data_IF_684888696496
#
_entry.id   IF_684888696496
#
_cell.length_a   1.000
_cell.length_b   1.000
_cell.length_c   1.000
_cell.angle_alpha   90.00
_cell.angle_beta   90.00
_cell.angle_gamma   90.00
#
_symmetry.space_group_name_H-M   'P 1'
#
loop_
_entity.id
_entity.type
_entity.pdbx_description
1 polymer ?
#
# COMPACT_ATOMS: atom_id res chain seq x y z
N UNK A 1 -19.60 2.74 -22.99
CA UNK A 1 -19.89 1.51 -22.24
C UNK A 1 -18.33 2.03 -21.73
N UNK A 2 -18.06 2.09 -20.32
CA UNK A 2 -17.77 2.42 -19.67
C UNK A 2 -16.71 1.09 -19.13
N UNK A 3 -15.39 1.00 -20.04
CA UNK A 3 -14.19 0.16 -19.50
C UNK A 3 -13.95 0.43 -18.40
N UNK A 4 -14.19 -0.76 -17.71
CA UNK A 4 -13.10 -0.15 -15.96
C UNK A 4 -11.98 0.06 -15.98
N UNK A 5 -11.37 1.12 -16.10
CA UNK A 5 -9.82 1.55 -16.02
C UNK A 5 -9.39 1.24 -14.83
N UNK A 6 -10.11 0.81 -13.95
CA UNK A 6 -9.52 0.39 -12.54
C UNK A 6 -9.28 -1.26 -12.73
N UNK A 7 -8.54 -2.10 -11.98
CA UNK A 7 -8.53 -3.74 -11.60
C UNK A 7 -8.56 -3.71 -9.98
N UNK A 8 -9.28 -4.62 -9.66
CA UNK A 8 -8.76 -4.63 -8.11
C UNK A 8 -7.88 -5.83 -8.33
N UNK A 9 -6.49 -5.63 -6.97
CA UNK A 9 -5.81 -6.42 -6.42
C UNK A 9 -5.92 -6.74 -5.11
N UNK A 10 -5.59 -8.00 -4.90
CA UNK A 10 -5.43 -8.72 -3.55
C UNK A 10 -4.26 -8.62 -3.57
N UNK A 11 -3.91 -7.82 -2.34
CA UNK A 11 -2.28 -7.79 -1.63
C UNK A 11 -1.90 -8.92 -0.38
N UNK A 12 -1.60 -10.21 -0.41
CA UNK A 12 -1.83 -10.74 0.52
C UNK A 12 -0.14 -10.59 1.67
N UNK A 13 0.14 -10.83 2.89
CA UNK A 13 1.32 -10.48 4.02
C UNK A 13 2.35 -11.91 3.05
N UNK A 14 3.51 -11.58 2.70
CA UNK A 14 4.79 -12.66 2.14
C UNK A 14 5.40 -13.05 3.49
N UNK A 15 6.08 -13.87 3.11
CA UNK A 15 6.88 -15.07 4.22
C UNK A 15 7.49 -13.96 5.22
N UNK A 16 6.85 -14.77 6.83
CA UNK A 16 7.17 -13.75 8.50
C UNK A 16 6.72 -12.58 7.88
N UNK A 17 5.88 -11.84 6.61
CA UNK A 17 5.05 -10.30 6.78
C UNK A 17 3.76 -10.97 7.73
N UNK A 18 2.72 -9.59 8.36
CA UNK A 18 1.92 -9.75 9.22
C UNK A 18 0.72 -8.70 8.50
N UNK A 19 -0.59 -9.36 8.73
CA UNK A 19 -1.83 -8.52 8.23
C UNK A 19 -1.75 -8.82 6.39
N UNK A 20 -3.44 -8.26 6.39
CA UNK A 20 -3.79 -8.63 5.09
C UNK A 20 -4.47 -9.86 5.12
N UNK A 21 -5.59 -10.16 4.16
CA UNK A 21 -5.25 -9.72 3.06
C UNK A 21 -6.00 -8.54 2.38
N UNK A 22 -5.38 -7.76 1.99
CA UNK A 22 -5.71 -5.84 1.43
C UNK A 22 -6.34 -6.30 0.13
N UNK A 23 -7.52 -5.84 -0.10
CA UNK A 23 -7.97 -5.42 -1.50
C UNK A 23 -7.84 -3.96 -1.70
N UNK A 24 -7.26 -3.45 -3.18
CA UNK A 24 -7.00 -1.95 -3.20
C UNK A 24 -7.91 -2.51 -4.26
N UNK A 25 -8.46 -1.11 -4.47
CA UNK A 25 -9.67 -1.28 -5.58
C UNK A 25 -9.35 0.57 -5.73
N UNK A 26 -8.71 0.71 -7.15
CA UNK A 26 -8.12 2.25 -6.85
C UNK A 26 -9.61 2.90 -7.87
N UNK A 27 -10.30 4.02 -7.62
CA UNK A 27 -11.47 5.06 -8.21
C UNK A 27 -10.80 6.58 -9.07
N UNK A 28 -11.45 6.67 -9.64
CA UNK A 28 -10.91 8.12 -10.16
C UNK A 28 -10.47 8.78 -9.16
N UNK A 29 -10.81 9.33 -8.10
CA UNK A 29 -10.77 10.28 -7.13
C UNK A 29 -9.96 9.80 -6.02
N UNK A 30 -9.15 7.93 -6.56
CA UNK A 30 -8.31 7.44 -5.29
C UNK A 30 -7.61 6.51 -6.15
N UNK A 31 -6.47 7.12 -6.86
CA UNK A 31 -5.94 6.01 -7.69
C UNK A 31 -4.47 6.17 -7.74
N UNK A 32 -3.79 7.33 -6.27
CA UNK A 32 -2.56 7.28 -6.28
C UNK A 32 -2.05 6.30 -5.68
N UNK A 33 -0.92 5.58 -6.15
CA UNK A 33 0.10 4.66 -5.65
C UNK A 33 1.36 4.87 -5.03
N UNK A 34 0.70 5.41 -3.80
CA UNK A 34 2.01 5.71 -2.74
C UNK A 34 3.17 5.22 -2.45
N UNK A 35 4.85 5.74 -2.79
CA UNK A 35 6.00 4.75 -2.58
C UNK A 35 6.43 5.65 -2.03
N UNK A 36 6.77 5.31 -0.74
CA UNK A 36 7.76 6.06 0.27
C UNK A 36 8.24 5.35 0.66
N UNK A 37 9.79 5.12 -0.36
CA UNK A 37 10.83 4.56 -0.16
C UNK A 37 12.33 4.77 -0.17
N UNK A 38 12.68 6.03 0.78
CA UNK A 38 13.79 6.85 0.24
C UNK A 38 13.63 7.44 -0.79
N UNK A 39 13.14 7.27 -1.77
CA UNK A 39 12.83 8.05 -3.01
C UNK A 39 12.55 7.01 -3.88
N UNK A 40 11.91 8.09 -5.34
CA UNK A 40 11.37 7.03 -6.42
C UNK A 40 10.87 6.29 -5.97
N UNK A 41 9.87 5.71 -6.88
CA UNK A 41 8.77 4.36 -7.43
C UNK A 41 9.22 3.35 -7.10
N UNK A 42 9.20 2.88 -5.98
CA UNK A 42 9.44 1.81 -5.47
C UNK A 42 9.13 0.46 -6.64
N UNK A 43 9.73 -0.61 -7.04
CA UNK A 43 9.24 -1.54 -7.95
C UNK A 43 7.95 -1.92 -7.81
N UNK A 44 7.77 -2.35 -6.66
CA UNK A 44 6.43 -2.58 -6.00
C UNK A 44 5.11 -2.16 -6.02
N UNK A 45 5.26 -1.05 -5.63
CA UNK A 45 4.40 0.37 -6.18
C UNK A 45 4.23 0.70 -7.55
N UNK A 46 5.30 0.44 -8.24
CA UNK A 46 4.98 0.48 -9.85
C UNK A 46 4.57 -0.78 -10.29
N UNK A 47 5.09 -1.74 -9.98
CA UNK A 47 3.52 -3.05 -10.07
C UNK A 47 2.59 -2.73 -9.55
N UNK A 48 1.81 -2.40 -8.28
CA UNK A 48 0.70 -2.04 -8.23
C UNK A 48 -0.22 -1.07 -9.30
N UNK A 49 0.49 -0.27 -9.19
CA UNK A 49 -0.06 0.84 -9.99
C UNK A 49 -0.09 0.21 -11.77
N UNK A 50 0.57 -0.50 -12.03
CA UNK A 50 0.40 -1.49 -13.78
C UNK A 50 -0.78 -2.16 -13.42
N UNK A 51 -0.80 -2.97 -12.19
CA UNK A 51 -1.67 -3.73 -12.24
C UNK A 51 -3.31 -3.36 -12.62
N UNK A 52 -3.08 -2.41 -11.38
CA UNK A 52 -4.55 -1.66 -10.88
C UNK A 52 -4.74 -0.97 -11.87
N UNK A 53 -3.87 0.12 -12.97
CA UNK A 53 -4.03 1.00 -13.52
C UNK A 53 -4.41 2.55 -12.88
N UNK A 54 -3.71 2.60 -11.60
CA UNK A 54 -3.14 3.81 -10.55
C UNK A 54 -2.14 4.58 -11.23
N UNK A 55 -1.79 5.72 -10.54
CA UNK A 55 -1.18 6.33 -11.16
C UNK A 55 0.20 6.24 -9.77
N UNK A 56 1.25 5.69 -10.18
CA UNK A 56 2.27 5.78 -9.10
C UNK A 56 3.03 7.15 -9.04
N UNK A 57 3.39 7.81 -7.19
CA UNK A 57 3.22 8.66 -6.84
C UNK A 57 4.56 8.29 -6.38
N UNK A 58 5.42 9.17 -5.92
CA UNK A 58 6.83 9.16 -5.23
C UNK A 58 6.46 10.86 -3.70
N UNK A 59 5.80 9.56 -2.68
CA UNK A 59 5.36 10.06 -1.56
C UNK A 59 6.67 10.54 -0.85
N UNK A 60 8.22 10.20 -0.61
CA UNK A 60 8.80 10.40 -0.16
C UNK A 60 9.23 12.24 -0.72
N UNK A 61 9.38 12.45 -1.98
CA UNK A 61 9.42 13.62 -2.77
C UNK A 61 8.12 14.40 -2.82
N UNK A 62 7.51 13.91 -2.86
CA UNK A 62 6.11 15.14 -2.82
C UNK A 62 5.06 14.15 -2.03
N UNK A 63 4.18 15.15 -1.89
CA UNK A 63 2.92 14.90 -0.35
C UNK A 63 1.50 15.12 -1.06
N UNK A 64 0.72 14.34 -1.32
CA UNK A 64 -0.84 14.52 -1.68
C UNK A 64 -1.75 14.26 -0.59
N UNK A 65 -2.86 14.60 -1.10
CA UNK A 65 -4.11 14.09 0.04
C UNK A 65 -4.03 13.13 0.42
N UNK A 66 -4.01 12.28 1.81
CA UNK A 66 -4.47 10.79 1.90
C UNK A 66 -5.69 10.39 1.53
N UNK A 67 -6.27 11.33 1.73
CA UNK A 67 -8.21 10.68 0.41
C UNK A 67 -8.04 10.55 -0.85
N UNK A 68 -6.99 11.06 -1.87
CA UNK A 68 -6.32 10.14 -3.20
C UNK A 68 -5.48 9.23 -3.24
N UNK A 69 -5.09 8.37 -1.91
CA UNK A 69 -4.19 7.44 -1.67
C UNK A 69 -4.79 6.68 -1.70
N UNK A 70 -4.56 5.66 -2.91
CA UNK A 70 -5.14 4.32 -3.01
C UNK A 70 -4.17 3.12 -2.31
N UNK A 71 -3.43 3.18 -1.66
CA UNK A 71 -2.82 2.77 -1.18
C UNK A 71 -0.77 3.09 -0.69
N UNK A 72 -0.62 2.94 -0.15
CA UNK A 72 1.09 3.64 0.24
C UNK A 72 1.83 2.00 0.45
N UNK A 73 2.51 2.18 -0.55
CA UNK A 73 4.06 1.45 0.04
C UNK A 73 5.32 1.91 0.63
N UNK A 74 5.63 1.40 1.64
CA UNK A 74 6.68 1.87 2.39
C UNK A 74 7.70 0.83 2.82
N UNK A 75 8.95 1.19 3.08
CA UNK A 75 10.27 0.37 2.86
C UNK A 75 10.79 0.57 4.75
N UNK A 76 9.52 0.68 5.68
CA UNK A 76 9.88 0.78 6.73
C UNK A 76 10.37 -0.09 8.06
N UNK A 77 11.33 -0.67 8.17
CA UNK A 77 10.97 -2.10 9.29
C UNK A 77 11.06 -1.53 10.77
N UNK A 78 10.17 -0.56 11.30
CA UNK A 78 10.41 0.24 12.37
C UNK A 78 9.09 1.21 12.54
N UNK A 79 8.81 1.09 13.87
CA UNK A 79 7.15 1.17 13.79
C UNK A 79 6.36 2.40 13.70
N UNK A 80 7.42 3.62 13.09
CA UNK A 80 7.10 5.15 13.25
C UNK A 80 6.22 5.61 11.99
N UNK A 81 6.50 4.80 10.63
CA UNK A 81 6.18 5.17 9.67
C UNK A 81 4.56 3.99 9.13
N UNK A 82 4.83 3.02 9.99
CA UNK A 82 4.03 2.10 9.80
C UNK A 82 2.75 2.43 10.35
N UNK A 83 2.64 3.11 11.40
CA UNK A 83 1.03 3.63 12.23
C UNK A 83 0.74 4.96 11.74
N UNK A 84 1.27 5.75 10.72
CA UNK A 84 1.22 6.99 10.24
C UNK A 84 -0.09 6.65 9.31
N UNK A 85 -0.22 6.02 8.29
CA UNK A 85 -0.97 5.68 7.33
C UNK A 85 -2.02 4.92 7.77
N UNK A 86 -2.05 4.12 8.24
CA UNK A 86 -3.18 3.06 8.82
C UNK A 86 -4.05 3.83 9.78
N UNK A 87 -3.49 4.82 11.16
CA UNK A 87 -3.75 5.74 11.22
C UNK A 87 -4.94 6.89 10.80
N UNK A 88 -4.60 7.10 9.38
CA UNK A 88 -5.65 8.23 8.24
C UNK A 88 -5.75 7.22 7.62
N UNK A 89 -6.52 5.96 7.91
CA UNK A 89 -7.41 5.30 7.40
C UNK A 89 -7.13 4.75 5.46
N UNK A 90 -5.36 5.02 5.21
CA UNK A 90 -4.86 4.72 4.09
C UNK A 90 -4.04 3.49 4.51
N UNK A 91 -4.46 2.48 3.52
CA UNK A 91 -3.93 0.79 3.01
C UNK A 91 -2.31 1.34 3.10
N UNK A 92 -2.07 0.25 4.05
CA UNK A 92 -0.66 0.02 3.97
C UNK A 92 0.23 -0.65 3.86
N UNK A 93 1.08 -0.93 2.99
CA UNK A 93 2.05 -2.03 2.33
C UNK A 93 3.66 -1.90 2.56
N UNK A 94 4.15 -2.50 3.96
CA UNK A 94 5.28 -2.44 3.59
C UNK A 94 6.09 -3.98 3.50
N UNK A 95 7.18 -3.54 2.26
CA UNK A 95 7.76 -4.53 1.87
C UNK A 95 8.94 -5.34 2.92
N UNK A 96 8.73 -4.70 4.09
CA UNK A 96 9.68 -5.34 4.85
C UNK A 96 8.86 -6.40 5.86
N UNK A 97 8.98 -7.66 6.39
CA UNK A 97 8.12 -8.22 7.38
C UNK A 97 8.07 -7.63 8.51
N UNK A 98 7.30 -6.66 9.21
CA UNK A 98 7.20 -5.98 10.00
C UNK A 98 6.35 -6.69 10.88
N UNK A 99 5.95 -7.12 12.15
CA UNK A 99 4.80 -6.46 12.97
C UNK A 99 4.69 -5.96 13.71
N UNK A 100 3.42 -5.11 13.75
CA UNK A 100 2.71 -3.65 14.29
C UNK A 100 3.14 -4.07 15.87
N UNK A 101 4.02 -2.98 16.34
CA UNK A 101 4.71 -2.47 17.45
C UNK A 101 4.72 -1.30 18.04
N UNK A 102 4.32 -1.02 19.00
CA UNK A 102 5.14 0.43 19.48
C UNK A 102 3.38 1.89 19.55
N UNK A 103 3.65 2.09 20.31
CA UNK A 103 2.49 3.15 20.34
C UNK A 103 1.22 2.95 19.40
N UNK A 104 1.34 3.35 18.34
CA UNK A 104 0.72 3.14 17.35
C UNK A 104 0.29 1.98 16.42
N UNK A 105 0.46 0.76 17.59
CA UNK A 105 -0.37 -0.81 16.86
C UNK A 105 -1.72 -0.79 17.35
N UNK A 106 -2.38 0.29 17.77
CA UNK A 106 -4.02 -0.02 17.62
C UNK A 106 -4.25 0.40 16.41
N UNK A 107 -3.55 1.27 15.56
CA UNK A 107 -4.17 1.78 14.26
C UNK A 107 -3.74 0.88 13.46
N UNK A 108 -3.01 -0.30 13.34
CA UNK A 108 -2.38 -1.27 12.28
C UNK A 108 -2.93 -2.36 12.39
N UNK A 109 -3.84 -2.42 11.64
CA UNK A 109 -5.37 -3.41 11.76
C UNK A 109 -4.48 -4.72 10.18
N UNK A 110 -5.30 -5.81 10.56
CA UNK A 110 -4.81 -6.51 9.37
C UNK A 110 -5.82 -6.10 7.77
N UNK A 111 -6.87 -4.99 8.29
CA UNK A 111 -8.03 -4.14 7.23
C UNK A 111 -7.02 -3.56 6.55
N UNK A 112 -6.08 -2.81 7.00
CA UNK A 112 -5.45 -1.71 6.77
C UNK A 112 -3.87 -1.74 6.17
N UNK A 113 -3.21 -3.13 7.11
CA UNK A 113 -1.74 -2.98 6.95
C UNK A 113 -1.36 -4.46 6.35
N UNK A 114 -0.66 -4.63 5.75
CA UNK A 114 0.18 -5.68 5.34
C UNK A 114 1.64 -5.61 5.14
N UNK A 115 2.46 -6.61 5.51
CA UNK A 115 3.96 -6.49 5.55
C UNK A 115 4.42 -7.49 4.81
N UNK A 116 5.95 -7.20 4.83
CA UNK A 116 6.49 -8.47 3.94
C UNK A 116 5.95 -8.87 2.57
N UNK A 117 5.63 -8.14 1.27
CA UNK A 117 5.17 -8.10 1.13
C UNK A 117 5.64 -8.48 -0.29
N UNK A 118 6.02 -9.40 -1.23
CA UNK A 118 6.67 -9.26 -2.39
C UNK A 118 5.40 -8.98 -3.77
N UNK A 119 6.48 -8.59 -4.76
CA UNK A 119 5.54 -8.83 -6.21
C UNK A 119 4.62 -10.23 -6.19
N UNK A 120 5.13 -11.16 -6.22
CA UNK A 120 4.68 -12.74 -6.65
C UNK A 120 2.91 -12.60 -5.28
N UNK A 121 3.51 -11.99 -4.25
CA UNK A 121 2.04 -12.13 -2.98
C UNK A 121 0.91 -10.78 -4.02
N UNK A 122 0.96 -10.58 -4.94
CA UNK A 122 0.02 -9.27 -5.43
C UNK A 122 -0.72 -10.25 -6.62
N UNK A 123 -2.19 -10.37 -6.62
CA UNK A 123 -2.75 -11.51 -7.32
C UNK A 123 -3.99 -9.75 -7.92
N UNK A 124 -4.21 -10.26 -8.92
CA UNK A 124 -5.46 -9.06 -9.88
C UNK A 124 -6.99 -10.06 -9.30
N UNK A 125 -7.42 -9.60 -8.80
CA UNK A 125 -9.29 -10.23 -8.47
C UNK A 125 -10.01 -9.25 -9.29
N UNK A 126 -11.04 -10.03 -10.29
CA UNK A 126 -11.73 -9.28 -11.03
C UNK A 126 -13.01 -9.26 -10.23
#
# INVERSE_FOLDING_TARGET
MAESKFKKIKIKAGPKGWGGPLVIEPTENRNLIYSVTGGGIHPLAAKIAELTGGTPFDGFKSRAPFEQIAVCVIDCGGTARVGVYPMKKVPTVDIYPTSPSGPLFRFITEDIFVSGVRIEDIEVIE
#
